data_IF_131020097626
#
_entry.id   IF_131020097626
#
_cell.length_a   1.000
_cell.length_b   1.000
_cell.length_c   1.000
_cell.angle_alpha   90.00
_cell.angle_beta   90.00
_cell.angle_gamma   90.00
#
_symmetry.space_group_name_H-M   'P 1'
#
loop_
_entity.id
_entity.type
_entity.pdbx_description
1 polymer ?
#
# COMPACT_ATOMS: atom_id res chain seq x y z
N UNK A 1 -32.70 -28.39 -83.76
CA UNK A 1 -34.01 -28.26 -82.50
C UNK A 1 -33.51 -28.24 -81.04
N UNK A 2 -33.10 -27.17 -80.92
CA UNK A 2 -32.09 -26.76 -79.68
C UNK A 2 -33.13 -26.93 -78.37
N UNK A 3 -32.76 -27.68 -77.02
CA UNK A 3 -33.55 -27.51 -75.81
C UNK A 3 -32.40 -26.85 -74.60
N UNK A 4 -33.24 -25.32 -74.61
CA UNK A 4 -32.20 -24.57 -73.42
C UNK A 4 -32.91 -25.73 -71.99
N UNK A 5 -31.94 -25.73 -71.72
CA UNK A 5 -31.72 -26.11 -70.17
C UNK A 5 -31.71 -24.89 -69.23
N UNK A 6 -32.56 -24.34 -68.04
CA UNK A 6 -32.35 -22.93 -67.62
C UNK A 6 -31.94 -23.75 -65.87
N UNK A 7 -30.80 -23.48 -65.59
CA UNK A 7 -30.57 -23.41 -64.48
C UNK A 7 -30.68 -22.86 -63.48
N UNK A 8 -31.48 -22.68 -62.39
CA UNK A 8 -31.38 -21.71 -61.09
C UNK A 8 -30.40 -21.43 -60.36
N UNK A 9 -30.50 -20.10 -60.29
CA UNK A 9 -28.97 -19.08 -59.27
C UNK A 9 -30.01 -19.15 -57.68
N UNK A 10 -28.79 -20.65 -57.39
CA UNK A 10 -28.94 -19.90 -55.64
C UNK A 10 -28.04 -18.96 -55.02
N UNK A 11 -28.50 -18.17 -54.75
CA UNK A 11 -28.55 -16.70 -53.96
C UNK A 11 -28.90 -16.91 -52.47
N UNK A 12 -28.15 -17.52 -51.76
CA UNK A 12 -28.50 -17.76 -50.04
C UNK A 12 -27.27 -18.35 -49.43
N UNK A 13 -26.31 -17.64 -48.99
CA UNK A 13 -25.82 -17.90 -47.62
C UNK A 13 -24.50 -16.58 -47.62
N UNK A 14 -24.92 -15.69 -47.32
CA UNK A 14 -23.57 -14.61 -46.78
C UNK A 14 -24.79 -14.04 -45.87
N UNK A 15 -25.97 -13.97 -45.54
CA UNK A 15 -26.06 -13.03 -44.04
C UNK A 15 -25.97 -13.65 -42.92
N UNK A 16 -25.93 -14.97 -43.25
CA UNK A 16 -26.10 -15.49 -41.91
C UNK A 16 -24.41 -15.45 -40.93
N UNK A 17 -23.61 -15.02 -41.83
CA UNK A 17 -22.62 -15.48 -40.65
C UNK A 17 -21.95 -14.37 -40.39
N UNK A 18 -23.05 -12.62 -40.54
CA UNK A 18 -22.55 -11.47 -40.08
C UNK A 18 -23.37 -11.53 -38.86
N UNK A 19 -24.43 -11.95 -38.49
CA UNK A 19 -25.13 -11.60 -37.23
C UNK A 19 -24.58 -12.47 -36.15
N UNK A 20 -23.86 -13.71 -36.39
CA UNK A 20 -23.66 -14.63 -35.20
C UNK A 20 -21.98 -14.02 -34.81
N UNK A 21 -21.17 -12.85 -35.37
CA UNK A 21 -19.94 -12.93 -34.91
C UNK A 21 -20.15 -11.30 -34.41
N UNK A 22 -21.29 -10.52 -34.38
CA UNK A 22 -21.24 -9.46 -34.05
C UNK A 22 -22.32 -9.66 -32.00
N UNK A 23 -22.64 -10.70 -32.04
CA UNK A 23 -22.86 -11.72 -30.67
C UNK A 23 -21.95 -11.64 -30.07
N UNK A 24 -21.03 -12.91 -30.50
CA UNK A 24 -19.50 -12.67 -29.77
C UNK A 24 -19.03 -11.44 -29.41
N UNK A 25 -18.82 -10.54 -29.69
CA UNK A 25 -18.03 -9.16 -29.66
C UNK A 25 -19.21 -8.51 -28.40
N UNK A 26 -20.31 -8.78 -28.15
CA UNK A 26 -20.85 -7.92 -27.02
C UNK A 26 -20.86 -8.67 -25.56
N UNK A 27 -20.25 -9.85 -25.63
CA UNK A 27 -20.32 -10.75 -23.95
C UNK A 27 -19.19 -10.35 -23.66
N UNK A 28 -17.64 -10.10 -24.21
CA UNK A 28 -16.83 -9.56 -23.61
C UNK A 28 -16.38 -7.91 -23.36
N UNK A 29 -17.68 -7.53 -22.50
CA UNK A 29 -17.30 -6.19 -21.63
C UNK A 29 -16.31 -7.35 -20.37
N UNK A 30 -15.04 -6.85 -20.70
CA UNK A 30 -14.36 -7.42 -19.27
C UNK A 30 -15.11 -6.09 -18.07
N UNK A 31 -15.56 -6.39 -16.85
CA UNK A 31 -15.89 -5.81 -16.27
C UNK A 31 -14.37 -5.52 -15.72
N UNK A 32 -13.98 -4.55 -15.72
CA UNK A 32 -13.13 -3.98 -15.17
C UNK A 32 -13.09 -3.89 -13.16
N UNK A 33 -12.97 -5.43 -13.18
CA UNK A 33 -12.43 -5.18 -11.34
C UNK A 33 -12.03 -4.23 -11.02
N UNK A 34 -12.76 -2.97 -11.18
CA UNK A 34 -12.22 -1.27 -10.05
C UNK A 34 -11.85 -2.07 -9.08
N UNK A 35 -10.54 -3.02 -8.80
CA UNK A 35 -9.67 -2.50 -7.46
C UNK A 35 -9.76 -1.58 -6.65
N UNK A 36 -10.64 -1.29 -5.71
CA UNK A 36 -10.62 -0.47 -4.96
C UNK A 36 -9.34 0.16 -3.92
N UNK A 37 -8.74 0.73 -4.72
CA UNK A 37 -6.97 0.55 -4.09
C UNK A 37 -7.41 1.63 -2.74
N UNK A 38 -6.74 1.26 -1.50
CA UNK A 38 -7.33 2.04 -0.65
C UNK A 38 -6.17 2.98 -0.74
N UNK A 39 -6.16 4.47 -0.68
CA UNK A 39 -4.98 5.78 -0.76
C UNK A 39 -5.70 6.58 0.28
N UNK A 40 -4.79 7.33 0.58
CA UNK A 40 -4.48 8.97 1.05
C UNK A 40 -4.87 9.85 -0.04
N UNK A 41 -5.20 11.06 1.03
CA UNK A 41 -5.27 12.16 0.06
C UNK A 41 -3.88 12.79 -0.63
N UNK A 42 -3.93 13.65 -1.94
CA UNK A 42 -2.15 14.04 -2.02
C UNK A 42 -2.09 15.09 -1.17
N UNK A 43 -2.27 15.83 -0.30
CA UNK A 43 -1.64 16.49 0.43
C UNK A 43 -2.29 16.33 1.94
N UNK A 44 -1.26 16.04 2.97
CA UNK A 44 -1.52 15.70 4.20
C UNK A 44 -1.10 17.03 4.89
N UNK A 45 -1.85 17.65 5.48
CA UNK A 45 -0.79 18.79 6.59
C UNK A 45 -1.25 18.28 7.81
N UNK A 46 0.01 18.37 8.40
CA UNK A 46 0.24 18.05 10.27
C UNK A 46 -1.34 18.56 11.05
N UNK A 47 -1.67 19.76 10.61
CA UNK A 47 -2.82 19.93 11.56
C UNK A 47 -4.05 19.11 11.50
N UNK A 48 -4.50 19.04 10.08
CA UNK A 48 -5.69 17.71 9.88
C UNK A 48 -5.22 16.58 9.89
N UNK A 49 -3.93 16.04 9.60
CA UNK A 49 -4.09 14.78 10.57
C UNK A 49 -4.36 13.97 12.03
N UNK A 50 -4.99 13.60 12.32
CA UNK A 50 -4.80 13.15 13.64
C UNK A 50 -4.04 12.11 14.56
N UNK A 51 -3.35 12.59 15.90
CA UNK A 51 -2.76 12.09 16.50
C UNK A 51 -3.66 10.57 16.74
N UNK A 52 -3.02 9.12 16.76
CA UNK A 52 -3.19 8.21 17.53
C UNK A 52 -2.65 7.82 18.48
N UNK A 53 -2.98 7.31 19.49
CA UNK A 53 -2.05 6.30 20.89
C UNK A 53 -1.23 4.79 19.58
N UNK A 54 0.06 5.10 20.35
CA UNK A 54 0.63 4.05 19.71
C UNK A 54 1.74 3.42 20.64
N UNK A 55 1.48 3.91 22.10
CA UNK A 55 2.40 2.94 23.35
C UNK A 55 1.59 4.59 23.76
N UNK A 56 2.51 4.09 25.54
CA UNK A 56 2.25 4.97 26.69
C UNK A 56 3.95 6.27 26.57
N UNK A 57 2.87 7.27 26.21
CA UNK A 57 3.71 8.84 25.74
C UNK A 57 4.34 8.55 23.88
N UNK A 58 3.58 7.69 23.37
CA UNK A 58 3.91 7.40 22.08
C UNK A 58 2.74 8.03 21.09
N UNK A 59 2.64 8.63 20.04
CA UNK A 59 1.99 8.60 19.39
C UNK A 59 2.23 8.36 17.70
N UNK A 60 1.01 7.91 17.12
CA UNK A 60 1.64 8.19 15.46
C UNK A 60 0.56 9.24 14.86
N UNK A 61 1.22 9.62 13.76
CA UNK A 61 0.32 10.09 12.55
C UNK A 61 0.39 9.22 11.34
N UNK A 62 -0.76 8.73 10.54
CA UNK A 62 -1.06 8.45 9.40
C UNK A 62 -1.20 9.47 8.03
N UNK A 63 0.19 9.46 7.45
CA UNK A 63 0.65 10.54 6.41
C UNK A 63 0.51 9.28 5.32
N UNK A 64 0.74 9.85 4.00
CA UNK A 64 0.63 9.21 2.68
C UNK A 64 0.40 8.17 2.60
N UNK A 65 -0.49 7.14 2.19
CA UNK A 65 -0.43 5.40 1.84
C UNK A 65 -1.25 5.65 0.00
N UNK A 66 -0.49 4.20 -0.33
CA UNK A 66 -1.46 3.63 -0.86
C UNK A 66 -1.39 1.96 -0.63
N UNK A 67 -1.81 0.82 -1.24
CA UNK A 67 -1.62 -0.41 -0.95
C UNK A 67 -0.22 -0.84 -0.80
N UNK A 68 0.70 -0.04 -2.01
CA UNK A 68 2.22 -0.50 -1.77
C UNK A 68 3.50 0.07 -0.15
N UNK A 69 2.69 1.04 -0.51
CA UNK A 69 3.31 2.37 0.94
C UNK A 69 2.53 2.80 1.79
N UNK A 70 3.36 3.09 3.11
CA UNK A 70 2.52 3.66 4.01
C UNK A 70 3.44 4.72 4.72
N UNK A 71 3.62 6.07 5.14
CA UNK A 71 4.26 6.72 5.44
C UNK A 71 3.61 7.34 6.93
N UNK A 72 4.79 6.93 8.13
CA UNK A 72 4.26 7.29 9.26
C UNK A 72 4.98 8.09 10.32
N UNK A 73 4.33 9.29 10.87
CA UNK A 73 5.24 10.16 11.69
C UNK A 73 5.03 9.52 12.87
N UNK A 74 6.00 8.84 13.96
CA UNK A 74 6.02 8.17 15.28
C UNK A 74 6.30 9.36 16.21
N UNK A 75 5.76 10.04 16.76
CA UNK A 75 6.37 11.04 18.00
C UNK A 75 6.73 10.68 19.60
N UNK A 76 7.74 10.48 20.55
CA UNK A 76 7.75 9.85 21.53
C UNK A 76 7.65 11.54 22.44
N UNK A 77 7.39 11.35 23.17
CA UNK A 77 7.14 12.69 24.05
C UNK A 77 8.37 12.61 25.63
N UNK A 78 8.92 11.83 25.86
CA UNK A 78 9.22 11.45 26.93
C UNK A 78 10.41 10.58 27.03
N UNK A 79 11.37 10.86 27.47
CA UNK A 79 12.76 9.98 27.85
C UNK A 79 12.19 8.58 28.52
N UNK A 80 12.92 7.29 27.89
CA UNK A 80 12.24 6.05 28.35
C UNK A 80 10.94 5.68 27.83
N UNK A 81 10.24 6.50 26.77
CA UNK A 81 9.15 6.16 26.17
C UNK A 81 9.56 5.05 25.25
N UNK A 82 8.72 3.63 24.56
CA UNK A 82 9.47 2.74 24.41
C UNK A 82 8.49 2.31 23.37
N UNK A 83 8.85 2.40 22.39
CA UNK A 83 8.46 1.46 21.08
C UNK A 83 8.65 0.19 20.85
N UNK A 84 7.41 -0.59 22.00
CA UNK A 84 7.22 -1.77 22.54
C UNK A 84 8.02 -3.07 21.17
N UNK A 85 8.97 -4.08 21.49
CA UNK A 85 9.28 -4.27 20.60
C UNK A 85 8.56 -5.44 20.04
N UNK A 86 8.15 -5.53 18.20
CA UNK A 86 7.48 -6.33 17.48
C UNK A 86 7.98 -7.05 16.33
N UNK A 87 7.12 -7.80 15.36
CA UNK A 87 7.65 -7.53 13.92
C UNK A 87 6.49 -7.82 13.44
N UNK A 88 6.61 -7.51 12.09
CA UNK A 88 5.64 -7.92 11.12
C UNK A 88 6.16 -8.05 9.84
N UNK A 89 4.96 -8.79 8.65
CA UNK A 89 6.05 -9.23 7.33
C UNK A 89 5.90 -7.74 6.50
N UNK A 90 6.08 -6.77 7.01
CA UNK A 90 6.19 -5.54 6.20
C UNK A 90 7.95 -5.24 6.24
N UNK A 91 8.78 -4.97 4.84
CA UNK A 91 9.78 -4.02 5.04
C UNK A 91 9.23 -2.67 5.37
N UNK A 92 10.21 -2.35 6.69
CA UNK A 92 10.07 -0.97 7.03
C UNK A 92 11.97 -0.34 7.34
N UNK A 93 11.62 1.07 6.69
CA UNK A 93 13.14 1.75 6.93
C UNK A 93 12.24 3.07 7.65
N UNK A 94 12.97 3.26 8.53
CA UNK A 94 12.99 4.59 9.57
C UNK A 94 14.28 5.60 9.69
N UNK A 95 13.59 6.93 9.38
CA UNK A 95 14.11 7.98 9.53
C UNK A 95 14.50 8.79 10.54
N UNK A 96 15.33 9.02 11.45
CA UNK A 96 15.12 9.82 12.76
C UNK A 96 15.21 11.34 12.35
N UNK A 97 13.83 11.97 12.27
CA UNK A 97 13.78 13.41 12.22
C UNK A 97 14.54 14.25 13.34
N UNK A 98 14.40 13.83 14.63
CA UNK A 98 14.69 14.55 15.72
C UNK A 98 14.59 13.17 16.98
N UNK A 99 15.58 13.75 18.04
CA UNK A 99 15.72 13.04 19.01
C UNK A 99 16.97 12.03 19.12
N UNK A 100 16.85 11.21 19.80
CA UNK A 100 17.70 9.87 19.88
C UNK A 100 17.33 8.87 20.74
N UNK A 101 17.58 7.52 20.23
CA UNK A 101 16.87 6.52 20.47
C UNK A 101 18.08 5.17 20.70
N UNK A 102 17.48 4.59 21.63
CA UNK A 102 18.32 2.68 21.22
C UNK A 102 17.64 1.88 20.47
N UNK A 103 18.29 1.64 19.84
CA UNK A 103 16.93 1.16 18.40
C UNK A 103 17.95 -0.77 18.89
N UNK A 104 16.84 -1.83 18.84
CA UNK A 104 17.34 -3.00 19.02
C UNK A 104 16.64 -3.61 17.59
N UNK A 105 17.33 -4.38 16.53
CA UNK A 105 17.19 -4.99 15.47
C UNK A 105 17.12 -6.20 14.86
N UNK A 106 16.83 -7.20 15.18
CA UNK A 106 17.40 -8.58 15.63
C UNK A 106 18.24 -8.75 16.51
N UNK A 107 20.01 -9.11 16.74
CA UNK A 107 20.25 -9.37 18.07
C UNK A 107 21.29 -7.74 18.38
N UNK A 108 21.34 -7.03 16.89
CA UNK A 108 22.02 -5.73 17.49
C UNK A 108 21.03 -4.55 17.95
N UNK A 109 22.09 -3.96 18.88
CA UNK A 109 20.83 -2.84 19.41
C UNK A 109 22.11 -1.85 19.26
N UNK A 110 21.68 -0.62 18.81
CA UNK A 110 22.92 0.64 18.77
C UNK A 110 21.67 2.12 18.95
N UNK A 111 22.25 3.19 19.21
CA UNK A 111 22.17 4.28 19.15
C UNK A 111 21.67 5.21 18.17
N UNK A 112 20.83 5.58 18.01
CA UNK A 112 20.60 6.41 16.90
C UNK A 112 20.43 7.52 17.18
N UNK A 113 20.36 8.93 16.29
CA UNK A 113 20.16 10.31 16.28
C UNK A 113 19.79 10.75 15.09
N UNK A 114 19.12 12.34 15.34
CA UNK A 114 18.60 12.89 14.31
C UNK A 114 19.42 12.84 12.98
N UNK A 115 19.26 12.57 11.36
CA UNK A 115 19.83 12.02 10.66
C UNK A 115 20.24 11.11 10.34
N UNK A 116 20.13 10.06 11.51
CA UNK A 116 20.20 8.50 11.04
C UNK A 116 19.10 7.85 10.28
N UNK A 117 19.43 6.41 9.49
CA UNK A 117 18.34 5.91 9.27
C UNK A 117 18.81 4.44 9.26
N UNK A 118 17.47 3.31 9.63
CA UNK A 118 16.97 2.24 9.68
C UNK A 118 16.22 1.28 8.53
N UNK A 119 16.76 -0.24 8.50
CA UNK A 119 16.21 -0.53 7.61
C UNK A 119 15.93 -2.05 8.66
N UNK A 120 14.78 -2.17 8.53
CA UNK A 120 14.00 -3.48 9.24
C UNK A 120 13.57 -4.62 8.26
N UNK A 121 14.15 -5.70 8.03
CA UNK A 121 13.77 -7.33 7.06
C UNK A 121 11.87 -7.23 7.81
N UNK A 122 11.40 -7.76 6.76
CA UNK A 122 10.44 -8.49 7.27
C UNK A 122 10.73 -9.67 8.39
N UNK A 123 9.56 -9.38 9.22
CA UNK A 123 9.69 -10.54 10.30
C UNK A 123 10.86 -10.50 10.97
N UNK A 124 11.84 -8.99 11.48
CA UNK A 124 13.06 -9.15 12.09
C UNK A 124 11.90 -8.82 13.15
N UNK A 125 12.45 -8.56 14.55
CA UNK A 125 12.00 -8.28 15.36
C UNK A 125 12.94 -7.13 16.30
N UNK A 126 11.81 -5.69 16.11
CA UNK A 126 12.21 -4.91 16.60
C UNK A 126 11.76 -3.52 17.63
N UNK A 127 12.25 -2.91 18.33
CA UNK A 127 11.80 -2.10 19.11
C UNK A 127 12.98 -1.08 19.30
N UNK A 128 12.52 0.15 20.20
CA UNK A 128 13.03 0.91 20.90
C UNK A 128 12.48 1.71 22.07
N UNK A 129 13.69 2.49 22.46
CA UNK A 129 13.63 3.56 23.92
C UNK A 129 13.97 4.66 23.46
N UNK A 130 13.19 5.39 23.81
CA UNK A 130 13.60 7.35 23.89
C UNK A 130 14.53 7.42 24.69
N UNK A 131 15.44 7.85 24.40
CA UNK A 131 16.59 8.55 24.98
C UNK A 131 17.21 10.46 25.23
N UNK A 132 16.48 10.36 23.82
CA UNK A 132 15.53 12.02 23.93
C UNK A 132 14.67 12.12 23.06
N UNK A 133 13.67 12.83 23.34
CA UNK A 133 12.36 12.77 22.57
C UNK A 133 12.57 13.28 21.39
N UNK A 134 11.67 13.03 20.63
CA UNK A 134 11.76 12.79 19.13
C UNK A 134 10.65 12.31 18.20
N UNK A 135 11.18 12.44 16.61
CA UNK A 135 10.41 11.74 15.84
C UNK A 135 11.20 10.85 14.49
N UNK A 136 10.18 9.77 14.85
CA UNK A 136 10.89 8.64 13.41
C UNK A 136 9.47 8.85 12.41
N UNK A 137 10.40 8.83 11.28
CA UNK A 137 9.48 9.16 9.85
C UNK A 137 9.78 7.06 9.31
N UNK A 138 8.49 6.44 9.73
CA UNK A 138 8.53 5.02 9.41
C UNK A 138 7.58 4.81 7.89
N UNK A 139 8.81 4.36 6.89
CA UNK A 139 7.76 3.88 5.72
C UNK A 139 8.10 2.50 5.51
N UNK A 140 6.70 1.63 5.68
CA UNK A 140 6.18 0.63 5.05
C UNK A 140 6.11 -0.15 4.02
N UNK A 141 6.40 -1.14 3.66
CA UNK A 141 6.04 -1.96 1.91
C UNK A 141 6.02 -3.15 2.77
N UNK A 142 4.64 -3.59 1.77
CA UNK A 142 3.35 -2.90 1.31
C UNK A 142 3.05 -2.02 2.65
N UNK A 143 2.00 -1.27 2.52
CA UNK A 143 1.30 -0.93 3.55
C UNK A 143 0.53 -1.62 5.10
N UNK A 144 0.95 -0.97 6.21
CA UNK A 144 0.35 -1.63 6.95
C UNK A 144 -1.22 -1.00 7.12
N UNK A 145 -2.02 -2.20 6.62
CA UNK A 145 -3.47 -2.23 6.96
C UNK A 145 -3.83 -2.41 7.98
N UNK A 146 -3.61 -2.77 8.90
CA UNK A 146 -4.06 -2.92 10.24
C UNK A 146 -3.80 -1.65 10.87
N UNK A 147 -3.25 -0.61 10.23
CA UNK A 147 -3.36 0.67 10.93
C UNK A 147 -4.95 1.49 10.68
N UNK A 148 -4.93 1.07 9.85
CA UNK A 148 -6.46 1.51 9.36
C UNK A 148 -7.74 1.20 9.24
N UNK A 149 -7.68 0.16 10.20
CA UNK A 149 -8.76 -0.64 11.12
C UNK A 149 -8.89 0.17 12.33
N UNK A 150 -10.22 1.01 12.41
CA UNK A 150 -10.74 1.35 13.62
C UNK A 150 -11.90 0.17 14.01
#
# INVERSE_FOLDING_TARGET
>A
MLCALSLPLFLGSCAQKAENNQQFENEVKTEEVKTMTTESGVFLYENDVQWEPAGENVVRQILGYNDDVMLVKVKFEKVGAVGTPHKHPHTQTTYVASGKFEFTVGDETKVVSAGDGLYMKPDVLHGCVCIEPGILIDCFAPMRADFLKK
#
